data_IF_025574634972
#
_entry.id   IF_025574634972
#
_cell.length_a   1.000
_cell.length_b   1.000
_cell.length_c   1.000
_cell.angle_alpha   90.00
_cell.angle_beta   90.00
_cell.angle_gamma   90.00
#
_symmetry.space_group_name_H-M   'P 1'
#
loop_
_entity.id
_entity.type
_entity.pdbx_description
1 polymer ?
#
# COMPACT_ATOMS: atom_id res chain seq x y z
N UNK A 1 0.07 -9.67 3.57
CA UNK A 1 -1.04 -8.53 2.84
C UNK A 1 -0.48 -8.19 1.64
N UNK A 2 -1.62 -7.73 1.04
CA UNK A 2 -1.61 -7.34 -0.02
C UNK A 2 -2.90 -6.22 -0.12
N UNK A 3 -2.82 -4.76 -0.67
CA UNK A 3 -3.80 -3.74 -0.79
C UNK A 3 -4.72 -3.96 -2.28
N UNK A 4 -5.75 -4.37 -2.16
CA UNK A 4 -6.57 -4.41 -3.15
C UNK A 4 -6.84 -3.22 -3.81
N UNK A 5 -6.65 -2.81 -5.23
CA UNK A 5 -6.44 -1.50 -5.41
C UNK A 5 -5.79 -0.52 -4.65
N UNK A 6 -4.45 -0.40 -4.41
CA UNK A 6 -4.04 0.43 -3.13
C UNK A 6 -3.84 2.10 -4.21
N UNK A 7 -4.00 2.39 -5.42
CA UNK A 7 -3.86 3.67 -5.56
C UNK A 7 -5.36 4.30 -6.16
N UNK A 8 -6.90 3.67 -5.70
CA UNK A 8 -7.68 4.31 -5.76
C UNK A 8 -7.88 4.54 -4.13
N UNK A 9 -7.01 4.12 -3.06
CA UNK A 9 -6.83 5.23 -1.80
C UNK A 9 -6.47 6.14 -1.68
N UNK A 10 -5.56 6.44 -2.57
CA UNK A 10 -4.97 7.78 -2.42
C UNK A 10 -5.54 9.50 -3.01
N UNK A 11 -5.14 10.04 -2.39
CA UNK A 11 -5.50 11.64 -2.18
C UNK A 11 -4.99 12.22 -3.55
N UNK A 12 -5.89 12.83 -4.62
CA UNK A 12 -5.65 13.74 -5.45
C UNK A 12 -6.01 14.79 -5.52
N UNK A 13 -5.24 16.03 -5.88
CA UNK A 13 -4.99 17.15 -6.47
C UNK A 13 -5.87 17.46 -7.76
N UNK A 14 -5.90 18.70 -8.01
CA UNK A 14 -7.15 18.58 -9.52
C UNK A 14 -6.08 17.89 -11.03
N UNK A 15 -6.83 16.55 -10.84
CA UNK A 15 -6.46 16.27 -12.16
C UNK A 15 -7.99 16.07 -12.97
N UNK A 16 -7.82 16.37 -14.16
CA UNK A 16 -8.86 15.94 -15.14
C UNK A 16 -8.19 15.05 -15.91
N UNK A 17 -8.97 14.10 -16.96
CA UNK A 17 -9.33 13.36 -17.46
C UNK A 17 -10.44 13.46 -18.48
N UNK A 18 -10.04 13.36 -20.14
CA UNK A 18 -10.83 13.22 -21.51
C UNK A 18 -12.17 11.96 -21.07
N UNK A 19 -13.16 12.18 -20.97
CA UNK A 19 -14.58 11.49 -21.41
C UNK A 19 -13.94 9.96 -21.80
N UNK A 20 -14.07 8.92 -20.54
CA UNK A 20 -14.00 7.79 -21.22
C UNK A 20 -15.01 7.69 -22.73
N UNK A 21 -14.68 6.20 -22.98
CA UNK A 21 -15.25 6.22 -24.40
C UNK A 21 -16.91 5.27 -23.38
N UNK A 22 -18.04 5.65 -24.28
CA UNK A 22 -19.46 5.48 -24.11
C UNK A 22 -20.10 6.19 -22.81
N UNK A 23 -19.21 7.11 -22.25
CA UNK A 23 -19.76 8.17 -21.35
C UNK A 23 -19.73 9.52 -22.11
N UNK A 24 -19.63 9.92 -23.40
CA UNK A 24 -19.82 10.74 -24.17
C UNK A 24 -21.45 11.08 -24.79
N UNK A 25 -22.03 12.15 -23.99
CA UNK A 25 -22.65 12.68 -24.18
C UNK A 25 -22.69 13.53 -25.66
N UNK A 26 -23.69 13.58 -26.89
CA UNK A 26 -24.14 14.28 -27.44
C UNK A 26 -24.46 15.82 -27.47
N UNK A 27 -23.06 16.67 -27.96
CA UNK A 27 -23.12 17.84 -27.56
C UNK A 27 -23.01 18.23 -25.98
N UNK A 28 -21.88 17.52 -25.73
CA UNK A 28 -21.35 17.91 -24.52
C UNK A 28 -19.65 16.98 -24.18
N UNK A 29 -19.26 16.78 -26.10
CA UNK A 29 -17.79 16.43 -25.94
C UNK A 29 -16.92 16.75 -25.29
N UNK A 30 -16.84 18.15 -25.18
CA UNK A 30 -16.13 19.22 -24.36
C UNK A 30 -15.67 18.96 -22.87
N UNK A 31 -16.78 17.99 -22.43
CA UNK A 31 -16.62 18.27 -21.16
C UNK A 31 -15.48 16.75 -20.60
N UNK A 32 -14.77 17.35 -19.12
CA UNK A 32 -13.56 16.69 -19.05
C UNK A 32 -14.62 15.97 -17.22
N UNK A 33 -13.74 14.87 -16.83
CA UNK A 33 -13.93 14.34 -15.56
C UNK A 33 -12.73 14.58 -14.69
N UNK A 34 -13.56 14.88 -13.55
CA UNK A 34 -12.33 15.18 -12.67
C UNK A 34 -12.04 13.66 -11.80
N UNK A 35 -10.97 13.61 -11.79
CA UNK A 35 -10.57 12.61 -10.85
C UNK A 35 -10.74 12.73 -9.33
N UNK A 36 -11.65 12.05 -8.62
CA UNK A 36 -11.64 12.20 -7.08
C UNK A 36 -10.64 11.39 -6.63
N UNK A 37 -9.91 10.27 -7.13
CA UNK A 37 -8.76 8.95 -6.73
C UNK A 37 -8.06 9.07 -7.24
N UNK A 38 -7.11 8.56 -7.19
CA UNK A 38 -5.37 7.61 -7.65
C UNK A 38 -5.78 7.18 -9.00
N UNK A 39 -5.65 7.09 -9.89
CA UNK A 39 -5.94 5.57 -10.73
C UNK A 39 -4.51 4.81 -11.10
N UNK A 40 -4.86 3.76 -11.81
CA UNK A 40 -3.08 3.41 -12.48
C UNK A 40 -2.77 4.00 -13.56
N UNK A 41 -1.62 4.20 -14.02
CA UNK A 41 -1.00 5.01 -15.62
C UNK A 41 -0.93 6.44 -15.03
N UNK A 42 -1.69 7.38 -13.65
CA UNK A 42 -0.88 8.72 -13.47
C UNK A 42 0.36 8.31 -12.69
N UNK A 43 1.21 9.44 -12.80
CA UNK A 43 2.85 9.18 -12.45
C UNK A 43 2.94 9.23 -11.29
N UNK A 44 1.78 10.28 -10.57
CA UNK A 44 1.61 10.56 -8.84
C UNK A 44 1.33 9.71 -8.14
N UNK A 45 0.13 8.53 -9.07
CA UNK A 45 -0.30 7.44 -8.06
C UNK A 45 0.35 6.77 -7.39
N UNK A 46 1.65 5.69 -7.36
CA UNK A 46 2.27 6.01 -6.37
C UNK A 46 2.48 7.09 -5.19
N UNK A 47 2.81 7.52 -5.13
CA UNK A 47 3.23 9.36 -4.33
C UNK A 47 1.93 8.75 -3.74
N UNK A 48 0.87 9.18 -3.73
CA UNK A 48 -0.54 9.80 -3.48
C UNK A 48 -0.94 8.44 -2.75
N UNK A 49 -0.79 7.12 -3.22
CA UNK A 49 -0.81 5.92 -2.09
C UNK A 49 -0.03 5.91 -1.01
N UNK A 50 1.65 6.47 -1.30
CA UNK A 50 2.59 6.03 -0.32
C UNK A 50 2.51 7.40 0.95
N UNK A 51 1.54 8.66 0.47
CA UNK A 51 1.35 9.37 1.65
C UNK A 51 0.42 9.08 2.38
N UNK A 52 -0.60 8.25 2.07
CA UNK A 52 -2.28 7.61 2.58
C UNK A 52 -1.79 6.53 3.40
N UNK A 53 -0.89 6.35 2.64
CA UNK A 53 0.11 4.54 3.78
C UNK A 53 0.71 5.07 5.42
N UNK A 54 1.67 5.93 4.58
CA UNK A 54 2.66 6.46 5.76
C UNK A 54 1.85 7.20 6.86
N UNK A 55 0.77 8.33 6.44
CA UNK A 55 -0.27 8.70 7.42
C UNK A 55 -0.73 7.63 8.64
N UNK A 56 -0.97 6.33 7.68
CA UNK A 56 -1.77 5.35 8.31
C UNK A 56 -0.68 4.47 9.54
N UNK A 57 0.21 4.63 8.82
CA UNK A 57 1.55 3.98 9.68
C UNK A 57 2.05 4.67 10.64
N UNK A 58 1.89 5.87 10.72
CA UNK A 58 2.13 6.89 11.52
C UNK A 58 1.35 6.99 12.93
N UNK A 59 0.16 7.14 12.14
CA UNK A 59 -1.39 7.20 13.16
C UNK A 59 -1.05 5.52 13.91
N UNK A 60 -0.66 4.61 13.46
CA UNK A 60 -0.65 3.36 14.16
C UNK A 60 1.10 3.12 15.13
N UNK A 61 1.65 4.43 15.27
CA UNK A 61 2.99 4.51 16.24
C UNK A 61 3.94 4.17 15.14
N UNK A 62 4.18 3.60 13.81
CA UNK A 62 5.36 3.08 12.92
C UNK A 62 6.24 4.84 12.99
N UNK A 63 7.11 4.65 12.63
CA UNK A 63 8.48 5.33 12.49
C UNK A 63 8.60 5.01 11.01
N UNK A 64 8.86 6.13 10.03
CA UNK A 64 9.65 6.21 8.62
C UNK A 64 11.05 5.60 9.06
N UNK A 65 11.81 4.79 8.70
CA UNK A 65 13.47 4.56 8.68
C UNK A 65 14.17 5.56 7.76
N UNK A 66 14.98 6.14 8.29
CA UNK A 66 15.98 7.91 7.74
C UNK A 66 16.94 7.19 6.30
N UNK A 67 17.04 5.27 6.75
CA UNK A 67 17.83 4.60 5.30
C UNK A 67 16.81 4.71 4.15
N UNK A 68 16.03 3.92 4.54
CA UNK A 68 14.80 3.35 3.48
C UNK A 68 13.40 3.84 3.55
N UNK A 69 13.14 4.95 3.02
CA UNK A 69 11.30 5.21 3.01
C UNK A 69 10.54 4.48 2.85
N UNK A 70 11.03 2.99 2.68
CA UNK A 70 10.22 2.05 2.39
C UNK A 70 9.98 1.84 3.66
N UNK A 71 11.11 1.43 4.31
CA UNK A 71 10.76 0.72 5.50
C UNK A 71 10.29 1.28 6.92
N UNK A 72 9.47 1.40 7.84
CA UNK A 72 9.10 1.62 9.30
C UNK A 72 9.13 0.58 10.36
N UNK A 73 9.54 1.10 11.21
CA UNK A 73 9.82 0.89 12.48
C UNK A 73 9.07 1.08 13.69
N UNK A 74 8.87 -0.01 14.78
CA UNK A 74 8.25 0.47 16.03
C UNK A 74 9.47 0.79 16.80
N UNK A 75 9.50 1.94 17.89
CA UNK A 75 10.64 1.86 19.12
C UNK A 75 10.26 1.63 20.08
N UNK A 76 9.19 0.73 19.97
CA UNK A 76 8.98 -0.55 21.27
C UNK A 76 9.98 -1.65 20.97
N UNK A 77 10.29 -2.06 20.01
CA UNK A 77 11.08 -3.39 19.84
C UNK A 77 12.29 -3.38 18.62
N UNK A 78 12.32 -2.06 18.07
CA UNK A 78 13.42 -2.11 16.78
C UNK A 78 13.21 -3.06 15.59
N UNK A 79 11.92 -3.69 15.47
CA UNK A 79 11.61 -4.00 14.04
C UNK A 79 11.42 -3.26 13.29
N UNK A 80 12.25 -3.72 11.98
CA UNK A 80 12.75 -3.38 10.67
C UNK A 80 11.67 -4.15 9.76
N UNK A 81 10.73 -3.34 9.32
CA UNK A 81 9.29 -3.85 8.16
C UNK A 81 8.36 -4.86 9.59
N UNK A 82 7.35 -4.26 8.33
CA UNK A 82 6.01 -5.61 9.56
C UNK A 82 6.43 -7.18 8.99
N UNK A 83 7.55 -7.48 9.27
CA UNK A 83 7.95 -8.41 9.36
C UNK A 83 7.80 -8.64 10.99
N UNK A 84 6.89 -9.13 12.18
CA UNK A 84 7.00 -8.66 13.17
C UNK A 84 7.38 -10.50 13.49
N UNK A 85 7.83 -10.53 14.93
CA UNK A 85 8.63 -11.28 15.45
C UNK A 85 7.41 -12.28 16.18
N UNK A 86 6.80 -11.99 16.45
CA UNK A 86 5.16 -12.25 17.58
C UNK A 86 3.87 -12.45 16.43
N UNK A 87 3.48 -13.46 16.57
CA UNK A 87 2.56 -13.98 15.51
C UNK A 87 1.16 -13.08 16.42
N UNK A 88 0.89 -12.57 17.66
CA UNK A 88 -0.27 -11.74 18.07
C UNK A 88 0.11 -10.73 17.56
N UNK A 89 1.30 -9.79 17.71
CA UNK A 89 1.43 -8.27 17.12
C UNK A 89 1.20 -8.34 15.56
N UNK A 90 1.78 -9.54 14.96
CA UNK A 90 1.39 -9.19 13.70
C UNK A 90 0.27 -9.20 12.94
N UNK A 91 -1.12 -10.44 14.38
CA UNK A 91 -1.98 -10.54 13.77
C UNK A 91 -2.98 -8.83 13.87
N UNK A 92 -2.27 -8.55 15.10
CA UNK A 92 -2.99 -6.84 15.53
C UNK A 92 -2.70 -6.45 14.60
N UNK A 93 -1.41 -6.11 13.93
CA UNK A 93 -1.13 -5.13 12.71
C UNK A 93 -1.83 -5.66 11.56
N UNK A 94 -1.86 -6.58 11.20
CA UNK A 94 -2.81 -7.26 9.95
C UNK A 94 -4.41 -6.72 10.34
N UNK A 95 -4.95 -6.53 11.32
CA UNK A 95 -6.56 -6.93 11.44
C UNK A 95 -6.28 -5.22 11.55
N UNK A 96 -5.24 -4.23 11.92
CA UNK A 96 -5.62 -2.63 12.25
C UNK A 96 -5.24 -2.11 10.63
N UNK A 97 -4.35 -2.93 10.15
CA UNK A 97 -4.14 -2.15 8.35
C UNK A 97 -4.95 -2.99 7.77
N UNK A 98 -6.18 -3.97 8.13
CA UNK A 98 -7.09 -4.35 7.40
C UNK A 98 -8.31 -3.93 7.50
N UNK A 99 -8.25 -3.05 8.50
CA UNK A 99 -9.59 -1.90 9.02
C UNK A 99 -9.63 -0.67 7.84
N UNK A 100 -8.27 -0.37 7.61
CA UNK A 100 -8.52 1.02 6.43
C UNK A 100 -8.08 0.55 5.30
N UNK A 101 -7.97 -0.90 4.84
CA UNK A 101 -7.70 -0.65 3.63
C UNK A 101 -8.36 -1.90 3.33
N UNK A 102 -8.52 -2.32 2.50
CA UNK A 102 -9.27 -3.69 1.59
C UNK A 102 -8.06 -4.56 1.19
N UNK A 103 -7.55 -5.32 2.04
CA UNK A 103 -6.88 -6.10 1.92
C UNK A 103 -7.04 -7.50 2.09
N UNK A 104 -5.86 -8.33 0.97
CA UNK A 104 -5.92 -10.08 0.97
C UNK A 104 -4.78 -10.44 1.76
N UNK A 105 -5.17 -11.35 2.35
CA UNK A 105 -3.65 -12.13 3.06
C UNK A 105 -3.72 -13.11 1.87
N UNK A 106 -2.22 -13.22 1.88
CA UNK A 106 -1.33 -14.34 1.03
C UNK A 106 -0.69 -15.51 1.56
N UNK A 107 -0.80 -15.63 3.23
CA UNK A 107 -0.28 -16.04 4.02
C UNK A 107 1.17 -16.14 3.93
N UNK A 108 2.18 -17.44 4.32
CA UNK A 108 3.45 -17.14 4.24
C UNK A 108 4.16 -16.36 2.94
N UNK A 109 5.23 -15.00 3.15
CA UNK A 109 5.60 -14.48 1.96
C UNK A 109 6.51 -15.99 1.71
N UNK A 110 6.20 -16.36 -0.02
CA UNK A 110 6.56 -17.23 -0.59
C UNK A 110 7.19 -16.35 -1.77
N UNK A 111 6.97 -15.55 -2.67
CA UNK A 111 7.57 -14.14 -3.36
C UNK A 111 7.11 -12.56 -2.95
N UNK A 112 8.27 -11.91 -3.50
CA UNK A 112 8.30 -10.51 -3.13
C UNK A 112 8.79 -9.56 -4.15
N UNK A 113 8.42 -8.92 -5.08
CA UNK A 113 8.73 -8.29 -5.95
C UNK A 113 9.26 -8.93 -7.18
N UNK A 114 8.88 -10.30 -7.47
CA UNK A 114 8.63 -11.38 -8.17
C UNK A 114 10.18 -12.42 -7.99
N UNK A 115 10.88 -11.92 -6.82
CA UNK A 115 11.60 -12.78 -6.44
C UNK A 115 11.08 -13.67 -5.28
N UNK A 116 11.39 -15.19 -5.31
CA UNK A 116 10.95 -16.44 -4.61
C UNK A 116 11.50 -16.20 -3.45
N UNK A 117 10.78 -16.40 -2.18
CA UNK A 117 11.15 -16.37 -1.25
C UNK A 117 11.59 -17.65 0.25
N UNK A 118 12.09 -18.16 0.15
CA UNK A 118 12.05 -19.69 0.98
C UNK A 118 12.51 -19.09 2.84
N UNK A 119 11.68 -19.24 3.30
CA UNK A 119 12.01 -19.04 4.42
C UNK A 119 12.17 -20.49 5.52
N UNK A 120 12.91 -20.43 6.14
CA UNK A 120 13.72 -22.03 7.08
C UNK A 120 14.05 -21.23 8.92
N UNK A 121 12.27 -21.50 9.29
CA UNK A 121 11.98 -20.70 10.59
C UNK A 121 12.82 -22.23 11.61
N UNK A 122 13.09 -22.43 11.69
CA UNK A 122 14.55 -23.46 12.44
C UNK A 122 15.71 -22.98 12.39
N UNK A 123 16.26 -22.54 11.20
CA UNK A 123 17.58 -22.05 10.97
C UNK A 123 17.61 -20.67 11.39
N UNK A 124 16.08 -19.72 11.25
CA UNK A 124 16.35 -18.16 11.52
C UNK A 124 16.36 -17.90 9.69
N UNK A 125 16.35 -18.73 8.91
CA UNK A 125 16.82 -17.87 7.62
C UNK A 125 15.75 -17.39 6.59
N UNK A 126 16.42 -16.89 6.07
CA UNK A 126 15.41 -16.31 4.64
C UNK A 126 16.37 -16.47 3.73
N UNK A 127 15.80 -17.04 2.55
CA UNK A 127 16.75 -17.42 0.89
C UNK A 127 15.49 -16.19 0.11
N UNK A 128 16.45 -15.47 -0.69
CA UNK A 128 15.68 -14.78 -1.86
C UNK A 128 16.61 -14.97 -3.09
#
# INVERSE_FOLDING_TARGET
>A
MDVTAAFLNGKLDEVYMKQPEGFVIQGKEELVCKLKHSIYGLKQSPRCWNAVLDQQLREMGFSQSTSDPCIYTSTLEGEFFIVGRSDERMSSIKEAVSEKFKMKDLGEMNHFLGVKVVQDPKEEIIWI
#
